data_IF_505643291728
#
_entry.id   IF_505643291728
#
_cell.length_a   1.000
_cell.length_b   1.000
_cell.length_c   1.000
_cell.angle_alpha   90.00
_cell.angle_beta   90.00
_cell.angle_gamma   90.00
#
_symmetry.space_group_name_H-M   'P 1'
#
loop_
_entity.id
_entity.type
_entity.pdbx_description
1 polymer ?
#
# COMPACT_ATOMS: atom_id res chain seq x y z
N UNK A 1 12.59 1.73 2.40
CA UNK A 1 12.28 3.06 2.17
C UNK A 1 11.53 3.67 2.97
N UNK A 2 10.67 2.81 3.52
CA UNK A 2 8.75 3.07 4.33
C UNK A 2 9.31 4.49 5.71
N UNK A 3 10.65 4.12 6.09
CA UNK A 3 10.96 4.92 7.53
C UNK A 3 11.27 7.08 6.65
N UNK A 4 11.24 6.89 5.77
CA UNK A 4 11.63 8.29 4.78
C UNK A 4 10.07 9.09 5.29
N UNK A 5 8.78 8.23 5.16
CA UNK A 5 8.01 9.52 5.71
C UNK A 5 7.99 10.30 6.99
N UNK A 6 8.80 9.80 7.44
CA UNK A 6 9.37 10.57 8.78
C UNK A 6 10.46 11.47 9.10
N UNK A 7 11.00 11.65 7.89
CA UNK A 7 12.46 12.66 7.56
C UNK A 7 13.63 11.73 8.05
N UNK A 8 13.26 10.44 8.03
CA UNK A 8 14.31 9.91 8.36
C UNK A 8 15.30 9.23 6.67
N UNK A 9 16.07 9.47 6.10
CA UNK A 9 16.45 8.97 5.70
C UNK A 9 16.84 7.46 5.33
N UNK A 10 16.78 6.52 4.23
CA UNK A 10 17.51 5.41 4.87
C UNK A 10 16.14 3.97 3.51
N UNK A 11 17.06 3.89 3.05
CA UNK A 11 16.65 2.83 1.83
C UNK A 11 17.05 0.92 2.60
N UNK A 12 16.80 0.22 1.04
CA UNK A 12 17.43 -1.16 1.23
C UNK A 12 18.50 -1.45 0.57
N UNK A 13 19.06 -2.63 1.56
CA UNK A 13 20.47 -2.75 0.95
C UNK A 13 20.56 -4.33 1.15
N UNK A 14 22.38 -4.98 0.34
CA UNK A 14 22.14 -6.51 0.24
C UNK A 14 22.78 -6.65 2.06
N UNK A 15 22.47 -7.88 2.61
CA UNK A 15 23.14 -8.17 3.69
C UNK A 15 24.48 -7.58 3.53
N UNK A 16 25.60 -7.97 2.70
CA UNK A 16 26.53 -8.19 2.52
C UNK A 16 27.10 -6.73 3.33
N UNK A 17 26.23 -5.35 2.29
CA UNK A 17 26.53 -3.87 2.57
C UNK A 17 25.84 -3.55 3.83
N UNK A 18 24.81 -4.13 4.53
CA UNK A 18 24.60 -4.06 5.58
C UNK A 18 25.73 -4.26 6.75
N UNK A 19 26.64 -5.73 6.66
CA UNK A 19 27.35 -6.04 7.20
C UNK A 19 28.13 -5.13 7.30
N UNK A 20 29.20 -4.91 6.22
CA UNK A 20 29.59 -3.65 6.07
C UNK A 20 29.53 -2.67 6.44
N UNK A 21 28.81 -1.82 6.90
CA UNK A 21 28.01 -0.68 7.22
C UNK A 21 28.13 -0.73 8.80
N UNK A 22 27.70 -1.78 9.36
CA UNK A 22 27.98 -2.57 10.92
C UNK A 22 29.18 -2.83 11.45
N UNK A 23 30.30 -2.65 10.57
CA UNK A 23 31.64 -2.89 10.69
C UNK A 23 32.36 -1.65 10.58
N UNK A 24 31.50 -0.18 10.60
CA UNK A 24 32.07 1.10 10.40
C UNK A 24 32.41 1.51 8.80
N UNK A 25 32.02 0.65 7.76
CA UNK A 25 32.49 1.08 6.38
C UNK A 25 31.74 2.01 6.03
N UNK A 26 31.89 3.03 5.58
CA UNK A 26 31.00 4.24 4.56
C UNK A 26 30.23 3.26 3.76
N UNK A 27 29.01 4.04 2.80
CA UNK A 27 28.29 3.20 2.21
C UNK A 27 28.27 4.10 1.35
N UNK A 28 29.05 3.51 -0.18
CA UNK A 28 29.62 4.27 -1.35
C UNK A 28 28.64 4.63 -2.81
N UNK A 29 28.27 5.42 -2.72
CA UNK A 29 27.63 5.67 -3.86
C UNK A 29 27.23 6.88 -4.83
N UNK A 30 27.33 6.80 -5.95
CA UNK A 30 27.18 8.25 -6.93
C UNK A 30 26.02 8.75 -6.41
N UNK A 31 26.46 10.73 -6.62
CA UNK A 31 25.73 11.49 -6.37
C UNK A 31 24.13 11.11 -6.78
N UNK A 32 22.95 10.79 -6.41
CA UNK A 32 21.74 10.76 -7.09
C UNK A 32 21.84 11.97 -7.29
N UNK A 33 20.77 12.03 -8.81
CA UNK A 33 19.80 12.91 -9.43
C UNK A 33 18.55 12.86 -8.31
N UNK A 34 17.97 14.02 -7.66
CA UNK A 34 16.83 14.19 -7.05
C UNK A 34 15.86 14.90 -7.89
N UNK A 35 15.01 13.67 -8.00
CA UNK A 35 13.50 14.49 -8.26
C UNK A 35 12.49 14.70 -7.57
N UNK A 36 11.85 15.92 -7.72
CA UNK A 36 11.10 16.71 -6.70
C UNK A 36 9.72 16.38 -7.38
N UNK A 37 8.63 15.95 -6.61
CA UNK A 37 7.51 15.26 -6.42
C UNK A 37 6.49 15.92 -6.07
N UNK A 38 5.74 17.27 -6.87
CA UNK A 38 4.78 18.50 -6.12
C UNK A 38 3.53 17.72 -5.38
N UNK A 39 3.40 17.64 -4.68
CA UNK A 39 2.09 17.56 -4.18
C UNK A 39 1.02 18.45 -3.64
N UNK A 40 0.08 19.28 -4.62
CA UNK A 40 -1.07 20.00 -4.08
C UNK A 40 -2.03 20.05 -3.89
N UNK A 41 -3.16 20.42 -3.24
CA UNK A 41 -4.76 20.13 -2.85
C UNK A 41 -5.15 19.21 -1.69
N UNK A 42 -6.01 18.37 -1.26
CA UNK A 42 -6.27 17.61 -0.81
C UNK A 42 -6.89 15.96 -1.38
N UNK A 43 -6.80 15.27 -0.75
CA UNK A 43 -7.38 13.73 -1.11
C UNK A 43 -8.97 14.23 -1.26
N UNK A 44 -9.96 13.48 -2.36
CA UNK A 44 -11.27 13.64 -2.00
C UNK A 44 -12.25 12.78 -1.23
N UNK A 45 -12.88 12.90 -0.93
CA UNK A 45 -13.82 12.05 0.23
C UNK A 45 -13.68 9.79 -0.93
N UNK A 46 -13.61 9.35 0.01
CA UNK A 46 -13.22 7.89 -0.63
C UNK A 46 -12.06 7.56 -1.59
N UNK A 47 -11.19 8.64 -1.56
CA UNK A 47 -9.76 8.05 -1.72
C UNK A 47 -9.03 7.81 -0.78
N UNK A 48 -8.04 6.98 -0.44
CA UNK A 48 -7.05 6.60 0.52
C UNK A 48 -5.71 6.88 0.08
N UNK A 49 -4.86 6.71 0.90
CA UNK A 49 -3.27 6.81 0.76
C UNK A 49 -2.68 5.49 -0.14
N UNK A 50 -3.27 4.31 -0.33
CA UNK A 50 -3.38 3.47 -0.66
C UNK A 50 -3.71 3.71 -2.23
N UNK A 51 -5.01 4.61 -2.89
CA UNK A 51 -4.89 5.21 -4.16
C UNK A 51 -3.95 6.38 -4.83
N UNK A 52 -3.64 6.75 -3.52
CA UNK A 52 -2.63 7.91 -4.28
C UNK A 52 -1.20 7.17 -3.94
N UNK A 53 -0.84 6.32 -3.44
CA UNK A 53 0.96 5.83 -3.80
C UNK A 53 0.55 4.63 -4.98
N UNK A 54 -0.69 4.42 -5.41
CA UNK A 54 -0.66 3.75 -6.99
C UNK A 54 -0.41 4.64 -7.80
N UNK A 55 -1.25 5.50 -7.64
CA UNK A 55 -1.14 6.46 -8.68
C UNK A 55 0.30 7.31 -8.67
N UNK A 56 0.87 7.63 -8.07
CA UNK A 56 2.57 8.01 -7.35
C UNK A 56 3.50 7.05 -7.98
N UNK A 57 2.70 5.48 -7.64
CA UNK A 57 3.49 4.71 -8.29
C UNK A 57 3.19 4.42 -9.86
N UNK A 58 2.20 4.70 -10.56
CA UNK A 58 2.03 4.55 -11.74
C UNK A 58 3.16 6.11 -13.07
N UNK A 59 3.19 7.15 -12.22
CA UNK A 59 3.71 8.41 -12.57
C UNK A 59 4.95 8.26 -12.33
N UNK A 60 5.74 8.07 -11.16
CA UNK A 60 7.11 7.63 -11.17
C UNK A 60 7.69 7.00 -11.80
N UNK A 61 7.27 5.57 -12.15
CA UNK A 61 7.52 4.55 -13.11
C UNK A 61 7.17 4.82 -14.51
N UNK A 62 6.44 5.44 -14.67
CA UNK A 62 6.44 6.25 -16.01
C UNK A 62 7.64 7.40 -16.12
N UNK A 63 7.78 7.92 -15.21
CA UNK A 63 9.08 9.30 -15.87
C UNK A 63 10.42 8.49 -15.37
N UNK A 64 10.76 7.13 -15.19
CA UNK A 64 11.69 6.49 -14.82
C UNK A 64 12.86 7.31 -14.17
N UNK A 65 12.93 6.83 -12.47
CA UNK A 65 13.44 7.03 -11.56
C UNK A 65 14.23 5.86 -11.19
N UNK A 66 14.89 5.60 -12.00
CA UNK A 66 15.36 4.04 -11.18
C UNK A 66 16.50 4.69 -10.89
N UNK A 67 17.44 4.50 -9.73
CA UNK A 67 18.47 5.01 -8.95
C UNK A 67 18.94 6.50 -8.87
N UNK A 68 17.61 6.72 -8.61
CA UNK A 68 17.58 8.47 -7.94
C UNK A 68 16.21 8.36 -7.04
N UNK A 69 16.73 9.23 -6.51
CA UNK A 69 15.56 9.64 -5.29
C UNK A 69 15.04 10.57 -5.59
N UNK A 70 13.66 10.35 -5.11
CA UNK A 70 12.29 11.01 -4.86
C UNK A 70 12.20 11.91 -3.58
N UNK A 71 11.87 13.18 -3.89
CA UNK A 71 11.80 14.34 -2.52
C UNK A 71 10.30 14.54 -3.02
N UNK A 72 9.65 14.44 -1.71
CA UNK A 72 7.74 14.98 -2.14
C UNK A 72 7.94 16.32 -1.05
N UNK A 73 7.21 16.89 -1.92
CA UNK A 73 7.42 18.52 -2.03
C UNK A 73 6.09 19.17 -1.93
N UNK A 74 5.50 20.85 -1.64
CA UNK A 74 4.51 21.31 -1.88
C UNK A 74 3.34 21.19 -0.95
N UNK A 75 2.45 22.42 -1.07
CA UNK A 75 1.09 22.27 0.19
C UNK A 75 0.18 21.08 0.52
N UNK A 76 0.42 20.31 -0.40
CA UNK A 76 -0.73 18.98 -0.50
C UNK A 76 0.28 18.00 0.43
N UNK A 77 2.06 18.14 0.75
CA UNK A 77 2.43 17.41 2.00
C UNK A 77 2.00 17.57 3.36
N UNK A 78 1.33 18.93 3.14
CA UNK A 78 0.82 19.22 5.11
C UNK A 78 -0.53 18.84 5.10
N UNK A 79 -1.07 18.53 4.42
CA UNK A 79 -2.45 18.10 3.73
C UNK A 79 -2.55 16.40 4.42
N UNK A 80 -1.26 15.35 4.24
CA UNK A 80 -1.02 13.98 4.23
C UNK A 80 -0.36 14.06 6.18
N UNK A 81 -1.01 12.84 6.60
CA UNK A 81 -0.92 12.46 7.94
C UNK A 81 0.67 11.74 7.63
N UNK A 82 1.46 11.95 8.45
CA UNK A 82 2.55 10.72 8.23
C UNK A 82 2.33 9.31 7.64
N UNK A 83 1.75 8.15 8.55
CA UNK A 83 0.91 7.54 7.80
C UNK A 83 0.76 7.22 6.43
N UNK A 84 0.25 8.11 5.62
CA UNK A 84 0.23 8.39 4.24
C UNK A 84 1.26 8.80 3.62
N UNK A 85 1.88 9.54 4.27
CA UNK A 85 3.65 9.52 3.64
C UNK A 85 4.15 8.13 3.70
N UNK A 86 4.46 7.31 5.13
CA UNK A 86 5.47 6.17 4.74
C UNK A 86 4.61 5.38 4.04
N UNK A 87 3.05 4.98 3.91
CA UNK A 87 2.56 3.96 2.73
C UNK A 87 3.45 4.80 1.47
N UNK A 88 3.42 6.24 1.02
CA UNK A 88 4.15 6.20 0.09
C UNK A 88 5.19 6.43 -0.54
N UNK A 89 6.32 6.22 1.03
CA UNK A 89 8.03 6.37 1.27
C UNK A 89 7.86 4.72 0.77
N UNK A 90 7.59 3.87 1.72
CA UNK A 90 7.16 2.34 1.42
C UNK A 90 7.43 1.95 -0.10
N UNK A 91 6.49 2.40 -0.87
CA UNK A 91 6.26 1.71 -1.85
C UNK A 91 7.99 2.18 -3.50
N UNK A 92 8.82 2.97 -2.68
CA UNK A 92 9.97 3.35 -3.88
C UNK A 92 10.82 2.39 -4.42
N UNK A 93 10.82 1.30 -3.60
CA UNK A 93 11.35 -0.29 -4.73
C UNK A 93 10.24 -0.14 -5.99
N UNK A 94 8.78 -0.06 -5.72
CA UNK A 94 7.84 -0.34 -6.58
C UNK A 94 7.91 0.21 -7.87
N UNK A 95 8.28 1.74 -7.54
CA UNK A 95 8.51 3.12 -8.73
C UNK A 95 10.12 3.10 -9.29
N UNK A 96 11.01 2.43 -8.37
CA UNK A 96 12.43 2.05 -8.60
C UNK A 96 12.89 3.10 -8.17
N UNK A 97 12.66 4.26 -7.39
CA UNK A 97 13.71 4.62 -6.71
C UNK A 97 13.91 4.27 -5.56
N UNK A 98 15.87 5.04 -5.16
CA UNK A 98 16.58 4.63 -4.36
C UNK A 98 15.64 4.79 -3.17
N UNK A 99 14.85 6.25 -2.75
CA UNK A 99 13.76 6.15 -1.97
C UNK A 99 13.03 6.90 -2.54
N UNK A 100 11.91 7.30 -1.50
CA UNK A 100 11.21 8.86 -1.73
C UNK A 100 10.86 9.18 -0.14
N UNK A 101 11.29 10.34 -0.16
CA UNK A 101 11.62 11.39 0.94
C UNK A 101 10.35 12.54 1.03
N UNK A 102 9.90 12.70 2.92
CA UNK A 102 9.34 13.49 2.71
C UNK A 102 10.41 14.18 4.63
N UNK A 103 10.30 15.37 3.80
CA UNK A 103 11.33 16.19 5.57
C UNK A 103 10.56 16.24 6.76
N UNK A 104 11.43 16.22 7.48
CA UNK A 104 10.70 16.79 8.81
C UNK A 104 10.05 17.69 8.87
N UNK A 105 8.96 17.93 9.32
CA UNK A 105 7.75 19.18 9.78
C UNK A 105 7.52 18.85 10.98
N UNK A 106 5.96 19.88 10.71
CA UNK A 106 5.14 19.59 12.46
C UNK A 106 4.20 18.52 12.22
N UNK A 107 3.90 17.71 11.21
CA UNK A 107 3.32 16.75 11.32
C UNK A 107 4.38 15.55 11.48
N UNK A 108 5.69 15.62 11.25
CA UNK A 108 6.50 14.65 12.20
C UNK A 108 6.53 15.07 13.72
N UNK A 109 6.81 15.74 14.10
CA UNK A 109 6.66 15.84 15.57
C UNK A 109 5.21 15.58 16.09
N UNK A 110 4.09 15.96 15.12
CA UNK A 110 2.91 15.34 16.12
C UNK A 110 3.17 14.04 16.16
N UNK A 111 3.37 13.11 14.95
CA UNK A 111 3.71 11.69 14.96
C UNK A 111 4.46 11.41 15.87
N UNK A 112 5.81 12.00 16.07
CA UNK A 112 6.30 11.39 17.85
C UNK A 112 5.55 11.70 18.86
N UNK A 113 4.61 12.59 19.18
CA UNK A 113 3.80 13.02 20.27
C UNK A 113 3.02 11.83 19.93
N UNK A 114 1.95 11.62 19.08
CA UNK A 114 0.99 10.56 19.05
C UNK A 114 1.47 9.47 19.45
N UNK A 115 2.85 9.15 18.96
CA UNK A 115 3.45 7.64 19.22
C UNK A 115 4.67 7.35 20.88
N UNK A 116 3.59 8.29 21.80
CA UNK A 116 4.66 8.40 22.75
C UNK A 116 6.03 8.74 23.50
N UNK A 117 6.06 9.30 22.49
CA UNK A 117 7.95 10.01 22.24
C UNK A 117 7.77 11.20 23.52
N UNK A 118 9.13 11.53 24.22
CA UNK A 118 8.97 11.57 25.23
C UNK A 118 9.11 13.38 24.91
N UNK A 119 8.47 14.34 25.70
CA UNK A 119 8.37 15.90 25.26
C UNK A 119 9.98 16.74 24.89
N UNK A 120 11.18 16.01 25.78
CA UNK A 120 12.27 16.55 26.05
C UNK A 120 12.55 16.01 24.37
N UNK A 121 12.92 14.77 23.85
CA UNK A 121 13.43 14.35 22.62
C UNK A 121 12.41 14.93 21.30
N UNK A 122 11.25 14.96 21.41
CA UNK A 122 10.86 15.91 20.80
C UNK A 122 10.82 17.03 20.28
N UNK A 123 10.90 18.16 21.64
CA UNK A 123 12.32 19.95 21.56
C UNK A 123 13.72 19.59 21.13
N UNK A 124 14.22 18.31 21.17
CA UNK A 124 15.90 18.44 20.65
C UNK A 124 15.19 17.80 19.11
N UNK A 125 14.54 16.78 18.87
CA UNK A 125 14.31 17.00 17.20
C UNK A 125 14.08 18.24 16.59
N UNK A 126 13.12 18.97 16.76
CA UNK A 126 12.25 20.47 16.05
C UNK A 126 13.54 20.86 16.20
N UNK A 127 14.27 21.60 17.83
CA UNK A 127 15.57 22.44 17.74
C UNK A 127 16.85 21.81 16.49
N UNK A 128 17.23 20.52 16.30
CA UNK A 128 18.44 20.51 15.93
C UNK A 128 18.24 20.57 14.31
N UNK A 129 16.71 20.24 13.76
CA UNK A 129 16.49 20.16 12.68
C UNK A 129 16.45 21.62 12.14
N UNK A 130 15.51 22.51 12.74
CA UNK A 130 15.87 23.55 12.22
C UNK A 130 17.00 24.53 12.60
N UNK A 131 17.87 24.04 13.48
CA UNK A 131 19.04 24.71 13.48
C UNK A 131 20.26 24.56 12.40
N UNK A 132 19.86 23.52 12.13
CA UNK A 132 20.30 22.49 11.03
C UNK A 132 20.05 23.06 9.30
N UNK A 133 18.96 23.57 9.34
CA UNK A 133 18.01 24.18 8.08
C UNK A 133 17.84 22.85 6.94
N UNK A 134 17.30 21.96 8.26
CA UNK A 134 16.60 20.48 7.71
C UNK A 134 14.84 20.45 8.10
N UNK A 135 14.61 21.16 9.07
CA UNK A 135 12.76 21.11 9.06
C UNK A 135 12.69 22.13 8.29
N UNK A 136 11.42 21.71 7.45
CA UNK A 136 10.71 22.48 6.47
C UNK A 136 9.49 22.84 7.06
N UNK A 137 9.20 24.19 6.51
CA UNK A 137 8.43 25.09 6.72
C UNK A 137 7.65 25.43 5.16
N UNK A 138 6.27 25.90 5.36
CA UNK A 138 5.79 26.28 4.00
C UNK A 138 6.10 27.08 3.19
N UNK A 139 6.93 28.49 4.45
CA UNK A 139 7.51 29.50 3.80
C UNK A 139 9.05 29.12 3.19
N UNK A 140 9.54 28.39 3.44
CA UNK A 140 10.65 28.14 2.73
C UNK A 140 10.87 27.83 1.35
N UNK A 141 11.73 28.21 0.28
CA UNK A 141 12.02 27.70 -0.39
C UNK A 141 11.73 26.71 -0.96
N UNK A 142 11.41 26.56 -2.23
CA UNK A 142 11.70 24.74 -2.95
C UNK A 142 12.78 24.30 -3.20
N UNK A 143 13.15 22.98 -2.78
CA UNK A 143 14.98 22.42 -2.86
C UNK A 143 15.02 22.92 -4.63
N UNK A 144 16.19 22.69 -5.05
CA UNK A 144 16.81 23.08 -6.64
C UNK A 144 16.83 21.26 -7.21
N UNK A 145 15.29 20.50 -7.22
CA UNK A 145 15.35 19.76 -8.00
C UNK A 145 16.06 19.36 -9.51
N UNK A 146 16.97 18.26 -9.84
CA UNK A 146 17.29 17.72 -10.91
C UNK A 146 15.73 17.50 -12.17
N UNK A 147 14.92 17.21 -11.98
CA UNK A 147 13.67 17.62 -12.48
C UNK A 147 12.71 17.04 -11.26
N UNK A 148 11.29 17.39 -12.33
CA UNK A 148 9.76 17.66 -11.41
C UNK A 148 8.50 16.94 -11.98
N UNK A 149 7.75 16.29 -11.09
CA UNK A 149 6.25 16.22 -11.69
C UNK A 149 5.76 16.78 -10.40
N UNK A 150 4.19 16.98 -10.88
CA UNK A 150 3.05 17.46 -9.98
C UNK A 150 1.89 16.63 -10.02
N UNK A 151 1.60 16.65 -8.96
CA UNK A 151 0.12 15.74 -9.06
C UNK A 151 -0.94 16.61 -7.77
N UNK A 152 -2.35 17.02 -8.36
CA UNK A 152 -3.10 17.93 -7.34
C UNK A 152 -3.90 16.43 -6.66
N UNK A 153 -3.65 16.15 -5.55
CA UNK A 153 -4.24 14.97 -4.65
C UNK A 153 -5.61 15.04 -4.90
N UNK A 154 -6.29 15.85 -5.04
CA UNK A 154 -8.05 16.47 -6.00
C UNK A 154 -8.01 14.98 -7.57
N UNK A 155 -7.29 14.61 -7.94
CA UNK A 155 -7.19 14.17 -9.28
C UNK A 155 -7.04 12.49 -8.51
N UNK A 156 -7.06 12.53 -7.82
CA UNK A 156 -6.96 10.80 -7.03
C UNK A 156 -8.30 10.14 -6.97
N UNK A 157 -8.30 8.92 -8.08
CA UNK A 157 -9.75 8.67 -7.81
C UNK A 157 -9.68 7.27 -6.80
N UNK A 158 -10.20 6.35 -6.42
CA UNK A 158 -10.34 5.07 -6.15
C UNK A 158 -9.84 4.10 -7.02
N UNK A 159 -8.67 3.15 -6.73
CA UNK A 159 -7.63 2.33 -7.85
C UNK A 159 -7.34 0.75 -7.20
N UNK A 160 -6.73 0.18 -7.95
CA UNK A 160 -6.78 -1.46 -7.44
C UNK A 160 -5.25 -0.86 -8.66
N UNK A 161 -4.20 -2.37 -7.86
CA UNK A 161 -3.01 -2.22 -9.10
C UNK A 161 -3.26 -3.97 -9.59
N UNK A 162 -2.61 -4.37 -10.70
CA UNK A 162 -2.61 -5.19 -11.06
C UNK A 162 -3.19 -5.84 -12.78
N UNK A 163 -3.41 -7.16 -12.97
CA UNK A 163 -3.19 -8.19 -12.44
C UNK A 163 -2.18 -8.76 -12.04
N UNK A 164 -0.69 -7.85 -12.72
CA UNK A 164 0.68 -8.39 -12.39
C UNK A 164 1.63 -7.73 -11.80
N UNK A 165 1.13 -6.67 -11.64
CA UNK A 165 2.49 -5.45 -11.55
C UNK A 165 1.88 -4.56 -10.57
N UNK A 166 2.57 -3.39 -9.62
CA UNK A 166 2.19 -2.96 -8.88
C UNK A 166 1.72 -1.83 -9.46
N UNK A 167 2.41 -1.21 -10.56
CA UNK A 167 2.47 -0.16 -11.23
C UNK A 167 0.84 0.26 -12.78
N UNK A 168 0.73 -1.06 -12.52
CA UNK A 168 -0.62 -1.07 -13.42
C UNK A 168 -2.02 -1.07 -13.06
N UNK A 169 -1.85 0.51 -12.65
CA UNK A 169 -3.30 1.19 -12.01
C UNK A 169 -4.54 1.04 -12.54
N UNK A 170 -5.52 0.82 -12.28
CA UNK A 170 -6.45 0.36 -12.47
C UNK A 170 -8.12 1.24 -11.98
N UNK A 171 -8.70 2.57 -12.52
CA UNK A 171 -9.84 2.55 -11.70
C UNK A 171 -10.31 2.08 -11.28
N UNK A 172 -11.20 2.31 -10.12
CA UNK A 172 -11.80 0.67 -9.39
C UNK A 172 -13.47 1.03 -10.09
N UNK A 173 -13.97 2.08 -11.01
CA UNK A 173 -14.89 2.37 -12.03
C UNK A 173 -14.81 1.27 -12.94
N UNK A 174 -13.48 1.13 -13.10
CA UNK A 174 -12.81 0.42 -14.89
C UNK A 174 -12.40 -0.94 -14.45
N UNK A 175 -12.18 -1.26 -13.14
CA UNK A 175 -11.72 -2.79 -12.54
C UNK A 175 -12.78 -3.82 -13.43
N UNK A 176 -13.48 -3.97 -13.90
CA UNK A 176 -14.50 -4.79 -14.61
C UNK A 176 -14.22 -5.42 -15.78
N UNK A 177 -14.02 -4.12 -16.45
CA UNK A 177 -13.70 -3.74 -17.91
C UNK A 177 -12.75 -3.92 -18.31
N UNK A 178 -11.67 -3.87 -17.54
CA UNK A 178 -9.87 -4.09 -17.43
C UNK A 178 -10.00 -5.55 -17.21
N UNK A 179 -10.33 -6.14 -16.28
CA UNK A 179 -10.01 -7.82 -16.09
C UNK A 179 -10.39 -8.06 -17.02
N UNK A 180 -11.80 -7.64 -17.89
CA UNK A 180 -12.44 -8.38 -19.11
C UNK A 180 -11.64 -8.19 -20.61
N UNK A 181 -10.81 -7.05 -20.31
CA UNK A 181 -9.86 -6.79 -21.38
C UNK A 181 -8.33 -7.85 -21.07
N UNK A 182 -7.96 -7.60 -20.00
CA UNK A 182 -6.89 -8.98 -19.52
C UNK A 182 -7.46 -10.03 -19.87
N UNK A 183 -8.74 -10.58 -19.68
CA UNK A 183 -8.58 -12.17 -19.72
C UNK A 183 -8.12 -12.40 -21.41
N UNK A 184 -8.48 -11.39 -22.35
CA UNK A 184 -8.34 -11.86 -24.13
C UNK A 184 -7.11 -11.15 -23.91
N UNK A 185 -6.42 -10.62 -23.55
CA UNK A 185 -5.45 -9.29 -24.23
C UNK A 185 -4.19 -11.07 -24.33
N UNK A 186 -3.23 -10.99 -25.39
CA UNK A 186 -2.01 -11.72 -25.65
C UNK A 186 -0.90 -11.45 -23.99
N UNK A 187 -0.37 -12.87 -23.94
CA UNK A 187 0.51 -13.14 -22.79
C UNK A 187 1.86 -11.93 -22.85
N UNK A 188 1.94 -11.40 -23.90
CA UNK A 188 3.17 -10.62 -23.98
C UNK A 188 2.77 -8.67 -23.60
N UNK A 189 1.94 -8.96 -24.09
CA UNK A 189 1.00 -7.74 -23.47
C UNK A 189 0.14 -8.04 -21.98
N UNK A 190 0.76 -8.96 -21.09
CA UNK A 190 0.72 -9.49 -20.12
C UNK A 190 -1.20 -9.66 -19.69
N UNK A 191 -1.61 -9.90 -20.90
CA UNK A 191 -3.38 -10.84 -20.46
C UNK A 191 -3.10 -12.05 -20.72
N UNK A 192 -4.34 -12.97 -20.46
CA UNK A 192 -4.16 -14.15 -20.38
C UNK A 192 -4.87 -14.75 -21.69
N UNK A 193 -4.60 -14.81 -22.57
CA UNK A 193 -4.99 -15.13 -23.95
C UNK A 193 -6.01 -16.29 -23.95
N UNK A 194 -7.15 -15.89 -23.47
CA UNK A 194 -8.55 -16.89 -23.68
C UNK A 194 -9.10 -16.47 -24.51
N UNK A 195 -9.39 -17.74 -25.47
CA UNK A 195 -10.87 -17.14 -26.41
C UNK A 195 -11.94 -17.29 -25.89
N UNK A 196 -12.63 -17.31 -26.98
CA UNK A 196 -14.21 -17.04 -26.10
C UNK A 196 -14.80 -18.33 -25.53
N UNK A 197 -14.67 -19.73 -25.94
CA UNK A 197 -14.85 -20.74 -25.16
C UNK A 197 -14.37 -20.72 -23.82
N UNK A 198 -12.54 -20.44 -23.69
CA UNK A 198 -11.87 -20.78 -22.75
C UNK A 198 -12.36 -19.45 -21.61
N UNK A 199 -13.11 -18.66 -21.91
CA UNK A 199 -14.19 -17.35 -21.29
C UNK A 199 -15.63 -17.92 -20.47
N UNK A 200 -16.02 -18.89 -21.11
CA UNK A 200 -17.57 -19.28 -20.34
C UNK A 200 -17.02 -20.35 -19.36
N UNK A 201 -15.21 -20.92 -19.26
CA UNK A 201 -15.29 -22.00 -18.31
C UNK A 201 -15.59 -21.54 -17.08
N UNK A 202 -16.22 -22.33 -15.84
CA UNK A 202 -17.07 -22.13 -14.91
C UNK A 202 -16.60 -23.70 -14.21
N UNK A 203 -16.18 -23.82 -12.70
CA UNK A 203 -16.40 -24.60 -11.80
C UNK A 203 -17.80 -24.37 -10.79
N UNK A 204 -18.04 -25.29 -9.94
CA UNK A 204 -18.74 -25.95 -8.40
C UNK A 204 -17.77 -26.17 -7.38
N UNK A 205 -18.14 -25.04 -7.22
CA UNK A 205 -17.31 -25.31 -5.18
C UNK A 205 -18.74 -25.94 -4.52
N UNK A 206 -18.54 -27.06 -3.58
CA UNK A 206 -19.30 -27.31 -2.57
C UNK A 206 -18.67 -27.08 -1.37
N UNK A 207 -19.27 -26.60 -0.72
CA UNK A 207 -19.05 -25.84 1.18
C UNK A 207 -20.16 -25.58 2.24
N UNK A 208 -20.17 -26.25 2.89
CA UNK A 208 -20.95 -27.00 4.25
C UNK A 208 -22.59 -26.91 3.89
N UNK A 209 -22.56 -27.89 2.96
CA UNK A 209 -23.98 -28.13 1.78
C UNK A 209 -24.46 -26.82 1.04
N UNK A 210 -23.37 -26.18 1.14
CA UNK A 210 -24.24 -25.15 0.08
C UNK A 210 -23.14 -25.60 -1.45
N UNK A 211 -23.88 -25.21 -3.01
CA UNK A 211 -23.35 -25.37 -4.12
C UNK A 211 -22.83 -24.04 -4.85
N UNK A 212 -21.90 -23.52 -4.90
CA UNK A 212 -21.55 -22.28 -5.95
C UNK A 212 -20.94 -22.47 -7.24
N UNK A 213 -21.29 -21.57 -8.34
CA UNK A 213 -20.71 -21.46 -9.10
C UNK A 213 -20.02 -20.65 -9.90
N UNK A 214 -18.67 -20.89 -9.86
CA UNK A 214 -17.43 -19.88 -10.16
C UNK A 214 -17.42 -20.02 -11.30
N UNK A 215 -16.08 -18.31 -11.77
CA UNK A 215 -16.19 -18.52 -13.15
C UNK A 215 -14.76 -17.41 -13.20
N UNK A 216 -13.89 -17.35 -14.18
CA UNK A 216 -12.99 -16.04 -13.90
C UNK A 216 -13.45 -14.72 -13.32
N UNK A 217 -12.36 -14.73 -12.75
CA UNK A 217 -12.43 -13.21 -11.36
C UNK A 217 -13.00 -13.44 -10.28
N UNK A 218 -13.24 -15.12 -9.83
CA UNK A 218 -13.71 -15.33 -8.22
C UNK A 218 -12.14 -15.13 -7.23
N UNK A 219 -12.57 -13.95 -6.24
CA UNK A 219 -11.89 -13.72 -4.96
C UNK A 219 -11.81 -14.82 -4.08
N UNK A 220 -10.51 -15.42 -4.17
CA UNK A 220 -10.47 -16.63 -3.53
C UNK A 220 -9.29 -16.52 -2.49
N UNK A 221 -8.82 -15.45 -2.42
CA UNK A 221 -7.60 -14.50 -0.85
C UNK A 221 -7.96 -14.05 -1.18
N UNK A 222 -8.70 -12.89 0.23
CA UNK A 222 -8.64 -11.44 0.66
C UNK A 222 -7.73 -11.24 2.01
N UNK A 223 -6.88 -10.29 1.44
CA UNK A 223 -5.93 -10.37 2.98
C UNK A 223 -5.81 -8.61 3.06
N UNK A 224 -5.86 -8.80 4.20
CA UNK A 224 -5.69 -7.35 4.84
C UNK A 224 -3.86 -7.21 5.72
N UNK A 225 -3.20 -6.96 4.77
CA UNK A 225 -1.59 -7.36 5.13
C UNK A 225 -0.87 -6.38 4.89
N UNK A 226 0.54 -6.32 4.97
CA UNK A 226 1.66 -5.38 4.77
C UNK A 226 1.55 -4.16 5.22
N UNK A 227 2.53 -4.08 5.61
CA UNK A 227 3.30 -2.72 6.71
C UNK A 227 2.85 -1.67 5.70
N UNK A 228 2.63 -1.47 4.59
CA UNK A 228 2.49 -0.28 3.68
C UNK A 228 1.28 0.26 4.18
N UNK A 229 -0.35 -0.68 4.55
CA UNK A 229 -1.51 -0.29 4.67
C UNK A 229 -1.84 -0.25 6.47
N UNK A 230 -1.25 -1.56 6.66
CA UNK A 230 -1.59 -1.79 8.29
C UNK A 230 -1.19 -0.98 9.24
N UNK A 231 0.43 -0.08 9.18
CA UNK A 231 0.61 0.81 9.76
C UNK A 231 -0.16 2.03 9.81
N UNK A 232 -1.11 2.60 8.89
CA UNK A 232 -2.07 3.64 8.51
C UNK A 232 -3.32 3.20 9.21
N UNK A 233 -3.98 3.87 10.55
CA UNK A 233 -5.10 3.93 11.23
C UNK A 233 -6.45 4.09 10.38
N UNK A 234 -6.26 4.94 9.22
CA UNK A 234 -7.29 5.72 8.84
C UNK A 234 -7.72 4.20 7.81
N UNK A 235 -7.16 3.58 6.59
CA UNK A 235 -7.74 2.77 6.13
C UNK A 235 -8.19 1.14 7.04
N UNK A 236 -7.52 0.91 8.33
CA UNK A 236 -7.73 -0.19 9.34
C UNK A 236 -8.88 0.01 9.85
N UNK A 237 -9.26 1.15 9.92
CA UNK A 237 -10.39 1.96 11.06
C UNK A 237 -11.66 2.01 9.97
N UNK A 238 -11.11 2.74 8.59
CA UNK A 238 -12.06 2.43 7.40
C UNK A 238 -12.28 1.38 7.05
N UNK A 239 -11.74 0.07 6.79
CA UNK A 239 -11.81 -1.47 7.04
C UNK A 239 -13.37 -1.99 7.81
N UNK A 240 -12.58 -1.66 8.99
CA UNK A 240 -13.12 -1.99 10.31
C UNK A 240 -14.74 -1.24 10.36
N UNK A 241 -15.14 -0.24 9.88
CA UNK A 241 -16.22 0.28 9.76
C UNK A 241 -17.33 -0.10 8.54
N UNK A 242 -16.27 -0.16 7.27
CA UNK A 242 -16.99 -0.95 6.15
C UNK A 242 -17.39 -2.04 6.53
N UNK A 243 -16.61 -3.17 7.35
CA UNK A 243 -17.33 -4.72 7.80
C UNK A 243 -18.25 -4.01 8.55
N UNK A 244 -18.65 -3.33 9.60
CA UNK A 244 -19.77 -3.34 10.95
C UNK A 244 -20.69 -2.98 10.00
N UNK A 245 -20.72 -1.69 9.33
CA UNK A 245 -21.90 -1.79 8.07
C UNK A 245 -22.24 -2.77 7.18
N UNK A 246 -21.56 -3.72 6.69
CA UNK A 246 -21.84 -4.96 5.92
C UNK A 246 -22.33 -5.86 6.70
N UNK A 247 -22.00 -6.45 7.88
CA UNK A 247 -22.64 -6.91 8.97
C UNK A 247 -23.78 -6.59 9.03
N UNK A 248 -23.79 -5.24 9.84
CA UNK A 248 -25.36 -4.62 10.12
C UNK A 248 -26.76 -4.72 8.93
N UNK A 249 -26.00 -4.65 7.33
CA UNK A 249 -26.44 -5.38 6.66
C UNK A 249 -27.32 -6.57 6.25
N UNK A 250 -26.96 -7.09 7.15
CA UNK A 250 -27.06 -8.73 6.82
C UNK A 250 -26.03 -9.26 5.52
N UNK A 251 -24.81 -8.71 5.15
CA UNK A 251 -23.46 -9.35 4.48
C UNK A 251 -22.79 -10.31 5.00
N UNK A 252 -22.29 -11.26 4.21
CA UNK A 252 -21.71 -12.11 4.61
C UNK A 252 -20.09 -12.49 3.37
N UNK A 253 -19.35 -13.19 3.91
CA UNK A 253 -18.33 -13.28 3.02
C UNK A 253 -18.54 -14.75 2.60
N UNK A 254 -18.23 -15.41 1.52
CA UNK A 254 -17.95 -16.65 1.22
C UNK A 254 -16.93 -17.53 1.85
N UNK A 255 -17.81 -18.80 2.07
CA UNK A 255 -16.91 -19.38 3.03
C UNK A 255 -15.99 -20.12 2.30
N UNK A 256 -15.67 -20.18 1.01
CA UNK A 256 -14.74 -20.38 0.05
C UNK A 256 -13.07 -19.45 -0.06
N UNK A 257 -13.51 -18.35 0.28
CA UNK A 257 -12.73 -17.00 0.31
C UNK A 257 -11.89 -17.52 1.46
N UNK A 258 -10.34 -17.64 1.16
CA UNK A 258 -9.43 -17.00 2.47
C UNK A 258 -9.18 -15.76 2.69
N UNK A 259 -10.03 -15.47 3.91
CA UNK A 259 -9.56 -14.05 4.54
C UNK A 259 -8.58 -13.86 5.41
N UNK A 260 -7.99 -12.89 5.46
CA UNK A 260 -7.05 -12.75 6.71
C UNK A 260 -6.53 -11.66 6.98
N UNK A 261 -6.47 -11.34 7.87
CA UNK A 261 -6.34 -10.29 8.89
C UNK A 261 -4.56 -10.20 9.73
N UNK A 262 -3.44 -9.58 8.72
CA UNK A 262 -2.06 -9.44 9.88
C UNK A 262 -1.56 -8.37 9.22
N UNK A 263 -1.61 -7.66 11.04
CA UNK A 263 -1.06 -6.51 11.27
C UNK A 263 0.00 -6.70 11.57
N UNK A 264 0.58 -4.98 11.31
CA UNK A 264 1.96 -5.09 11.35
C UNK A 264 2.66 -4.67 13.06
N UNK A 265 1.93 -4.39 13.55
CA UNK A 265 1.60 -4.42 15.27
C UNK A 265 0.64 -4.80 15.83
N UNK A 266 0.62 -4.90 16.86
CA UNK A 266 -0.64 -5.14 18.22
C UNK A 266 -1.43 -3.86 18.43
N UNK A 267 -0.49 -2.64 18.08
CA UNK A 267 -1.38 -1.47 18.54
C UNK A 267 -2.44 -1.82 17.16
N UNK A 268 -2.40 -1.95 15.93
CA UNK A 268 -3.57 -2.06 15.46
C UNK A 268 -4.87 -3.06 16.00
N UNK A 269 -4.67 -4.19 16.26
CA UNK A 269 -5.63 -4.97 16.89
C UNK A 269 -6.26 -4.60 18.61
N UNK A 270 -5.40 -3.23 18.81
CA UNK A 270 -5.51 -2.42 20.50
C UNK A 270 -6.81 -1.67 19.87
N UNK A 271 -6.89 -0.29 18.81
CA UNK A 271 -7.32 0.02 18.38
C UNK A 271 -8.45 -0.26 18.38
N UNK A 272 -8.63 -1.73 17.06
CA UNK A 272 -9.65 -2.10 16.74
C UNK A 272 -10.64 -2.46 17.62
N UNK A 273 -10.04 -3.05 18.70
CA UNK A 273 -10.86 -3.90 19.78
C UNK A 273 -11.57 -3.03 20.67
N UNK A 274 -10.79 -1.82 20.71
CA UNK A 274 -11.29 -0.60 21.66
C UNK A 274 -12.21 0.39 20.90
N UNK A 275 -12.44 0.81 19.84
CA UNK A 275 -13.28 0.98 18.31
C UNK A 275 -14.53 0.06 18.61
N UNK A 276 -14.78 -1.15 19.09
CA UNK A 276 -15.69 -2.03 19.09
C UNK A 276 -15.78 -3.03 17.64
N UNK A 277 -14.42 -2.61 16.59
CA UNK A 277 -14.78 -2.89 15.32
C UNK A 277 -13.88 -4.55 14.76
N UNK A 278 -13.68 -5.38 15.74
CA UNK A 278 -12.77 -6.44 15.37
C UNK A 278 -14.02 -7.64 15.72
N UNK A 279 -14.97 -7.32 16.14
CA UNK A 279 -16.11 -8.81 16.38
C UNK A 279 -16.71 -8.32 14.43
N UNK A 280 -16.62 -6.97 13.92
CA UNK A 280 -17.33 -7.50 12.86
C UNK A 280 -16.60 -7.84 11.64
N UNK A 281 -14.76 -7.54 11.88
CA UNK A 281 -14.13 -8.32 10.72
C UNK A 281 -13.69 -9.47 11.18
N UNK A 282 -14.18 -10.18 12.34
CA UNK A 282 -14.46 -11.57 12.49
C UNK A 282 -15.53 -12.17 11.82
N UNK A 283 -16.37 -11.30 11.86
CA UNK A 283 -17.78 -11.63 11.46
C UNK A 283 -17.56 -12.21 9.90
N UNK A 284 -16.75 -11.10 9.12
CA UNK A 284 -16.19 -12.00 7.67
C UNK A 284 -15.28 -12.51 7.36
N UNK A 285 -14.59 -13.01 8.56
CA UNK A 285 -13.71 -14.18 8.76
C UNK A 285 -12.32 -13.71 8.35
N UNK A 286 -12.08 -12.25 8.49
CA UNK A 286 -10.95 -11.32 9.15
C UNK A 286 -10.18 -11.41 10.11
N UNK A 287 -10.05 -12.64 10.69
CA UNK A 287 -9.50 -12.81 12.21
C UNK A 287 -7.93 -12.49 11.74
N UNK A 288 -6.85 -12.18 12.98
CA UNK A 288 -6.01 -11.88 13.14
C UNK A 288 -4.86 -13.21 13.09
N UNK A 289 -4.36 -13.64 11.86
CA UNK A 289 -3.76 -14.61 11.96
C UNK A 289 -2.22 -14.44 12.41
N UNK A 290 -1.63 -13.29 12.68
CA UNK A 290 -0.28 -12.92 13.09
C UNK A 290 0.05 -12.01 12.82
N UNK A 291 0.99 -11.36 13.51
CA UNK A 291 1.58 -10.19 13.31
C UNK A 291 2.91 -10.15 12.63
N UNK A 292 2.82 -10.01 11.72
CA UNK A 292 3.92 -9.89 10.51
C UNK A 292 3.66 -10.06 8.82
N UNK A 293 4.72 -10.06 7.92
CA UNK A 293 4.27 -10.30 6.30
C UNK A 293 3.52 -10.73 5.47
N UNK A 294 3.23 -12.08 6.21
CA UNK A 294 2.35 -13.21 5.87
C UNK A 294 1.92 -13.24 4.27
N UNK A 295 1.02 -12.83 3.44
CA UNK A 295 0.15 -12.87 2.37
C UNK A 295 0.92 -11.99 1.65
N UNK A 296 1.82 -10.71 2.00
CA UNK A 296 2.79 -9.68 1.46
C UNK A 296 3.75 -9.93 0.82
N UNK A 297 4.32 -11.46 0.94
CA UNK A 297 5.56 -11.77 0.51
C UNK A 297 5.47 -13.20 0.54
N UNK A 298 3.98 -13.51 -0.47
CA UNK A 298 3.55 -14.80 -1.10
C UNK A 298 3.55 -16.17 0.40
N UNK A 299 3.90 -15.43 1.41
CA UNK A 299 3.35 -16.67 2.58
C UNK A 299 2.27 -16.74 3.16
N UNK A 300 0.89 -16.84 2.05
CA UNK A 300 -0.46 -17.20 1.91
C UNK A 300 -1.10 -18.24 2.55
N UNK A 301 -0.42 -19.45 2.42
CA UNK A 301 -0.55 -20.49 2.51
C UNK A 301 -1.56 -21.19 2.07
N UNK A 302 -2.18 -22.21 2.30
CA UNK A 302 -2.58 -23.07 0.83
C UNK A 302 -4.45 -22.30 0.88
N UNK A 303 -4.90 -22.33 0.17
CA UNK A 303 -6.73 -21.92 0.21
C UNK A 303 -7.45 -23.40 -0.35
N UNK A 304 -8.48 -23.64 0.23
CA UNK A 304 -9.16 -24.77 0.52
C UNK A 304 -8.59 -25.80 -0.42
N UNK A 305 -8.63 -26.91 -0.41
CA UNK A 305 -7.93 -28.12 -1.05
C UNK A 305 -9.47 -28.08 -2.82
N UNK A 306 -10.59 -27.94 -2.40
CA UNK A 306 -11.26 -28.02 -3.19
C UNK A 306 -11.83 -27.13 -4.05
N UNK A 307 -11.34 -25.86 -3.66
CA UNK A 307 -11.62 -24.26 -4.37
C UNK A 307 -10.07 -24.23 -5.70
N UNK A 308 -8.68 -24.74 -4.55
CA UNK A 308 -7.93 -25.01 -5.22
C UNK A 308 -7.86 -26.31 -6.83
N UNK A 309 -8.71 -26.98 -6.76
CA UNK A 309 -8.96 -27.77 -8.03
C UNK A 309 -10.07 -27.74 -8.42
N UNK A 310 -10.97 -27.13 -8.17
CA UNK A 310 -11.63 -26.38 -9.24
C UNK A 310 -10.85 -24.98 -9.81
N UNK A 311 -10.41 -24.55 -9.38
CA UNK A 311 -9.82 -23.30 -10.06
C UNK A 311 -8.76 -23.96 -10.89
N UNK A 312 -8.07 -24.95 -10.66
CA UNK A 312 -6.95 -25.36 -11.61
C UNK A 312 -7.40 -26.38 -12.78
N UNK A 313 -8.61 -27.28 -12.25
CA UNK A 313 -8.69 -28.19 -12.99
C UNK A 313 -10.26 -27.66 -14.27
N UNK A 314 -10.31 -26.33 -13.72
CA UNK A 314 -11.12 -25.85 -15.11
C UNK A 314 -10.09 -24.19 -15.59
N UNK A 315 -8.89 -24.37 -14.91
CA UNK A 315 -8.28 -23.51 -15.83
C UNK A 315 -8.63 -21.91 -15.67
N UNK A 316 -9.13 -22.04 -14.70
CA UNK A 316 -9.65 -20.24 -14.31
C UNK A 316 -8.49 -19.52 -13.83
N UNK A 317 -8.86 -18.03 -14.11
CA UNK A 317 -8.10 -16.63 -13.55
C UNK A 317 -8.75 -16.18 -12.24
N UNK A 318 -8.45 -16.90 -11.05
CA UNK A 318 -9.02 -16.18 -10.09
C UNK A 318 -8.00 -15.33 -9.18
#
# INVERSE_FOLDING_TARGET
>A
TMINGLGVLGWGVGGIEAEAAMLGQPIYMLMPQVIGFRLTGFLPEGATATDLVLTVTQMLRKKGVVDKFVEFYGDGCGALTLADRATIANMAPEYGATMGFFPVDDETLNYLRRTGRDEALIQLVERYTKEQGVFRTPDMPDPIFTDTLELDLGDVEPSLAGPKRPQDRVPLARMKSAFQEALRAPVDKRGFALDETALERTALIAENGTTEKIGHGVVVIAAITSCTNTSNPSVMLGAGLLAKKAVERGLDTKPYVKTSLAPGSRVVTDYLDRAGLTPYLQALGFHTVGYGCTTCIGNSGPVPARVAEAVVGQDLVA
#
